data_IF_203259915487
#
_entry.id   IF_203259915487
#
_cell.length_a   1.000
_cell.length_b   1.000
_cell.length_c   1.000
_cell.angle_alpha   90.00
_cell.angle_beta   90.00
_cell.angle_gamma   90.00
#
_symmetry.space_group_name_H-M   'P 1'
#
loop_
_entity.id
_entity.type
_entity.pdbx_description
1 polymer ?
#
# COMPACT_ATOMS: atom_id res chain seq x y z
N UNK A 1 31.62 0.42 4.24
CA UNK A 1 30.37 -0.62 4.18
C UNK A 1 29.81 -0.45 5.62
N UNK A 2 30.39 -0.46 6.91
CA UNK A 2 29.62 -0.49 7.84
C UNK A 2 28.45 0.77 8.23
N UNK A 3 29.19 2.06 8.00
CA UNK A 3 28.05 3.53 7.62
C UNK A 3 26.82 3.20 6.59
N UNK A 4 27.22 2.36 5.62
CA UNK A 4 25.80 2.69 4.81
C UNK A 4 24.92 1.79 5.21
N UNK A 5 25.30 0.43 6.41
CA UNK A 5 24.63 -0.38 6.53
C UNK A 5 23.52 0.71 7.74
N UNK A 6 24.71 0.70 8.89
CA UNK A 6 23.75 1.74 9.53
C UNK A 6 22.80 2.88 9.35
N UNK A 7 23.09 3.53 7.66
CA UNK A 7 22.07 4.44 7.32
C UNK A 7 20.84 3.85 6.70
N UNK A 8 21.40 2.58 5.98
CA UNK A 8 19.98 1.98 5.78
C UNK A 8 19.23 1.34 6.85
N UNK A 9 19.59 1.15 7.57
CA UNK A 9 18.79 0.67 8.68
C UNK A 9 17.90 1.25 9.55
N UNK A 10 18.82 2.96 9.76
CA UNK A 10 17.78 3.47 10.39
C UNK A 10 16.86 4.34 9.08
N UNK A 11 16.76 4.30 7.90
CA UNK A 11 15.56 4.66 7.10
C UNK A 11 14.80 3.64 7.15
N UNK A 12 14.69 2.46 6.93
CA UNK A 12 14.13 1.25 7.46
C UNK A 12 13.33 0.84 8.18
N UNK A 13 14.33 1.63 9.60
CA UNK A 13 13.39 1.20 11.28
C UNK A 13 12.47 2.49 11.36
N UNK A 14 12.35 3.92 10.44
CA UNK A 14 11.20 4.70 10.69
C UNK A 14 10.07 4.79 10.19
N UNK A 15 8.95 4.77 10.88
CA UNK A 15 7.91 3.85 10.52
C UNK A 15 7.31 4.59 9.79
N UNK A 16 7.54 6.37 8.82
CA UNK A 16 6.72 6.78 7.83
C UNK A 16 7.60 6.75 6.77
N UNK A 17 8.65 6.17 6.78
CA UNK A 17 9.76 5.83 5.60
C UNK A 17 8.90 4.86 4.43
N UNK A 18 9.21 4.70 3.18
CA UNK A 18 8.56 3.43 2.61
C UNK A 18 9.95 2.51 1.85
N UNK A 19 9.88 1.10 1.97
CA UNK A 19 10.31 0.34 2.13
C UNK A 19 9.79 -1.42 2.15
N UNK A 20 10.47 -2.14 2.17
CA UNK A 20 9.95 -3.30 1.78
C UNK A 20 9.29 -4.03 3.25
N UNK A 21 8.03 -4.27 3.39
CA UNK A 21 7.01 -4.52 4.46
C UNK A 21 8.08 -5.39 5.45
N UNK A 22 8.83 -6.38 4.89
CA UNK A 22 9.12 -7.77 5.55
C UNK A 22 10.11 -7.18 6.33
N UNK A 23 10.96 -6.41 5.55
CA UNK A 23 12.68 -5.92 6.28
C UNK A 23 11.97 -4.62 7.30
N UNK A 24 11.12 -4.07 7.17
CA UNK A 24 10.86 -2.60 7.91
C UNK A 24 9.91 -3.24 9.41
N UNK A 25 9.19 -4.08 9.64
CA UNK A 25 8.67 -4.93 10.29
C UNK A 25 9.71 -5.71 11.39
N UNK A 26 11.05 -6.10 10.68
CA UNK A 26 12.32 -6.72 11.75
C UNK A 26 13.30 -5.43 12.04
N UNK A 27 13.51 -4.17 11.31
CA UNK A 27 14.30 -3.05 11.41
C UNK A 27 13.49 -1.77 12.56
N UNK A 28 11.65 -1.97 12.61
CA UNK A 28 11.45 -0.93 13.63
C UNK A 28 11.45 -1.41 14.98
N UNK A 29 11.94 -2.72 15.22
CA UNK A 29 12.49 -2.50 16.70
C UNK A 29 14.00 -2.56 17.14
N UNK A 30 14.62 -1.16 16.05
CA UNK A 30 15.45 -0.45 16.16
C UNK A 30 15.23 0.92 16.02
N UNK A 31 13.85 1.19 15.76
CA UNK A 31 13.35 2.61 15.86
C UNK A 31 13.60 3.55 16.75
N UNK A 32 14.10 4.59 16.47
CA UNK A 32 14.54 5.61 17.93
C UNK A 32 14.49 7.18 17.02
N UNK A 33 14.09 8.15 17.54
CA UNK A 33 13.26 9.35 18.14
C UNK A 33 14.54 9.82 18.71
N UNK A 34 15.63 10.68 17.76
CA UNK A 34 16.42 11.83 18.50
C UNK A 34 15.38 13.01 18.20
N UNK A 35 14.47 13.30 19.60
CA UNK A 35 14.02 14.21 19.90
C UNK A 35 14.96 15.05 20.93
N UNK A 36 15.76 16.39 20.30
CA UNK A 36 15.90 16.61 21.84
C UNK A 36 15.69 17.01 23.24
N UNK A 37 16.43 16.59 24.02
CA UNK A 37 15.96 15.92 25.65
C UNK A 37 15.25 16.87 26.76
N UNK A 38 14.66 17.64 25.82
CA UNK A 38 13.68 18.37 26.70
C UNK A 38 12.08 18.31 26.91
N UNK A 39 11.28 17.76 26.22
CA UNK A 39 9.73 17.86 25.95
C UNK A 39 9.25 16.64 25.70
N UNK A 40 9.40 15.18 25.80
CA UNK A 40 8.89 14.37 25.28
C UNK A 40 8.94 13.15 26.85
N UNK A 41 7.66 12.78 27.27
CA UNK A 41 7.48 11.31 28.31
C UNK A 41 8.20 9.90 27.05
N UNK A 42 8.80 9.11 27.82
CA UNK A 42 9.22 7.98 27.31
C UNK A 42 7.87 7.36 26.23
N UNK A 43 6.81 7.88 27.06
CA UNK A 43 5.27 7.30 26.62
C UNK A 43 5.20 7.85 24.86
N UNK A 44 5.56 8.88 24.39
CA UNK A 44 5.00 9.36 23.18
C UNK A 44 6.33 8.56 22.13
N UNK A 45 7.55 8.30 22.63
CA UNK A 45 8.53 7.34 21.88
C UNK A 45 7.68 5.92 21.69
N UNK A 46 7.49 5.20 22.53
CA UNK A 46 6.83 3.69 22.70
C UNK A 46 5.78 3.61 21.76
N UNK A 47 5.40 4.86 21.82
CA UNK A 47 3.60 5.12 21.10
C UNK A 47 4.16 5.14 19.21
N UNK A 48 5.26 5.70 18.60
CA UNK A 48 5.08 6.00 17.89
C UNK A 48 5.74 4.48 16.89
N UNK A 49 7.08 3.86 18.00
CA UNK A 49 7.18 2.74 17.61
C UNK A 49 6.02 1.68 17.04
N UNK A 50 4.96 1.63 18.46
CA UNK A 50 4.07 0.61 18.59
C UNK A 50 2.84 0.52 17.43
N UNK A 51 2.76 2.04 17.09
CA UNK A 51 1.89 2.65 16.23
C UNK A 51 2.71 1.95 14.65
N UNK A 52 3.79 2.41 14.32
CA UNK A 52 4.64 1.84 12.78
C UNK A 52 4.68 0.14 12.58
N UNK A 53 4.76 -0.23 14.05
CA UNK A 53 4.49 -1.93 14.31
C UNK A 53 3.02 -2.49 14.03
N UNK A 54 1.83 -2.03 14.44
CA UNK A 54 0.52 -1.97 14.09
C UNK A 54 0.44 -1.48 12.79
N UNK A 55 1.02 -0.71 12.38
CA UNK A 55 0.83 -0.26 10.68
C UNK A 55 1.52 -0.76 9.56
N UNK A 56 2.45 -1.66 9.94
CA UNK A 56 3.08 -2.75 9.07
C UNK A 56 2.80 -3.66 9.19
N UNK A 57 1.74 -4.37 10.36
CA UNK A 57 0.97 -5.61 10.01
C UNK A 57 0.21 -5.24 9.18
N UNK A 58 -0.47 -4.24 9.48
CA UNK A 58 -2.02 -4.11 8.87
C UNK A 58 -1.58 -4.08 7.15
N UNK A 59 -0.66 -3.50 6.92
CA UNK A 59 0.02 -3.63 5.68
C UNK A 59 0.45 -4.51 5.00
N UNK A 60 0.77 -5.46 5.71
CA UNK A 60 1.32 -7.18 5.20
C UNK A 60 0.09 -7.44 5.35
N UNK A 61 -1.36 -7.24 5.40
CA UNK A 61 -2.37 -8.50 5.77
C UNK A 61 -2.90 -8.00 4.26
N UNK A 62 -3.10 -6.48 4.19
CA UNK A 62 -3.65 -5.81 2.66
C UNK A 62 -1.97 -6.44 1.51
N UNK A 63 -0.97 -6.76 1.39
CA UNK A 63 -0.29 -7.06 0.79
C UNK A 63 -0.58 -8.50 0.40
N UNK A 64 -0.83 -9.71 1.44
CA UNK A 64 -1.02 -10.53 1.15
C UNK A 64 -2.56 -10.90 0.31
N UNK A 65 -3.74 -10.37 0.88
CA UNK A 65 -4.83 -10.37 0.15
C UNK A 65 -4.69 -9.81 -1.02
N UNK A 66 -3.77 -8.30 -1.55
CA UNK A 66 -3.93 -8.28 -3.16
C UNK A 66 -3.14 -9.47 -4.05
N UNK A 67 -2.13 -10.00 -3.47
CA UNK A 67 -1.78 -11.12 -3.90
C UNK A 67 -2.43 -12.43 -4.34
N UNK A 68 -3.21 -12.86 -3.49
CA UNK A 68 -4.43 -13.76 -3.39
C UNK A 68 -5.34 -12.79 -4.53
N UNK A 69 -6.00 -11.83 -4.30
CA UNK A 69 -7.08 -11.16 -5.27
C UNK A 69 -6.23 -11.10 -7.25
N UNK A 70 -4.91 -11.29 -7.02
CA UNK A 70 -4.29 -11.03 -7.81
C UNK A 70 -4.30 -11.95 -8.66
N UNK A 71 -3.72 -13.34 -7.97
CA UNK A 71 -3.68 -14.61 -8.57
C UNK A 71 -5.11 -15.36 -9.24
N UNK A 72 -6.31 -14.83 -8.52
CA UNK A 72 -7.94 -15.02 -8.64
C UNK A 72 -7.94 -14.09 -10.44
N UNK A 73 -7.69 -13.31 -10.13
CA UNK A 73 -7.75 -12.48 -11.39
C UNK A 73 -6.77 -13.04 -12.66
N UNK A 74 -5.80 -13.17 -12.49
CA UNK A 74 -4.93 -13.84 -13.36
C UNK A 74 -5.71 -15.25 -14.09
N UNK A 75 -6.29 -15.76 -12.96
CA UNK A 75 -6.86 -17.20 -13.02
C UNK A 75 -7.86 -17.22 -14.13
N UNK A 76 -8.67 -16.24 -13.72
CA UNK A 76 -9.88 -15.14 -14.28
C UNK A 76 -9.87 -15.24 -15.78
N UNK A 77 -8.55 -14.18 -15.92
CA UNK A 77 -7.99 -13.64 -17.35
C UNK A 77 -7.61 -15.38 -18.52
N UNK A 78 -7.01 -15.51 -17.68
CA UNK A 78 -6.54 -16.90 -18.53
C UNK A 78 -7.41 -18.03 -19.05
N UNK A 79 -9.03 -17.97 -17.81
CA UNK A 79 -9.86 -18.55 -18.18
C UNK A 79 -10.52 -18.21 -19.31
N UNK A 80 -10.65 -16.96 -19.22
CA UNK A 80 -11.63 -16.23 -20.46
C UNK A 80 -10.73 -15.95 -21.77
N UNK A 81 -9.69 -16.13 -22.00
CA UNK A 81 -9.41 -16.18 -22.85
C UNK A 81 -9.09 -17.29 -23.47
N UNK A 82 -9.20 -18.65 -23.26
CA UNK A 82 -9.09 -20.12 -23.25
C UNK A 82 -11.03 -20.10 -23.75
N UNK A 83 -11.81 -19.45 -23.16
CA UNK A 83 -13.06 -19.69 -23.31
C UNK A 83 -13.56 -18.65 -24.56
N UNK A 84 -12.94 -17.98 -24.71
CA UNK A 84 -13.31 -17.03 -26.51
C UNK A 84 -13.32 -17.30 -27.09
N UNK A 85 -12.19 -18.21 -27.47
CA UNK A 85 -11.28 -19.08 -28.65
C UNK A 85 -12.49 -19.11 -29.68
N UNK A 86 -13.57 -19.77 -29.24
CA UNK A 86 -14.88 -20.65 -29.80
C UNK A 86 -16.30 -19.38 -29.75
N UNK A 87 -15.65 -18.47 -28.77
CA UNK A 87 -16.90 -17.38 -28.88
C UNK A 87 -17.69 -18.17 -27.58
N UNK A 88 -18.15 -17.24 -26.80
CA UNK A 88 -18.37 -17.36 -24.88
C UNK A 88 -20.04 -17.65 -25.65
N UNK A 89 -20.71 -19.00 -24.74
CA UNK A 89 -21.40 -19.65 -24.29
C UNK A 89 -22.13 -19.51 -23.10
N UNK A 90 -23.63 -19.28 -23.04
CA UNK A 90 -24.14 -19.14 -21.62
C UNK A 90 -23.69 -20.35 -20.57
N UNK A 91 -23.52 -21.33 -20.97
CA UNK A 91 -22.90 -22.03 -19.84
C UNK A 91 -21.22 -22.03 -19.08
N UNK A 92 -20.64 -21.58 -20.31
CA UNK A 92 -19.21 -21.07 -20.13
C UNK A 92 -18.87 -19.06 -19.62
N UNK A 93 -20.36 -18.02 -19.70
CA UNK A 93 -20.41 -17.47 -19.09
C UNK A 93 -20.67 -17.43 -17.82
N UNK A 94 -21.51 -18.25 -17.44
CA UNK A 94 -21.67 -19.13 -16.25
C UNK A 94 -20.33 -19.11 -15.07
N UNK A 95 -19.54 -20.02 -16.15
CA UNK A 95 -18.34 -20.36 -15.46
C UNK A 95 -17.60 -19.15 -14.66
N UNK A 96 -17.23 -18.18 -15.78
CA UNK A 96 -16.76 -16.81 -15.71
C UNK A 96 -17.18 -15.73 -14.69
N UNK A 97 -18.94 -16.22 -14.50
CA UNK A 97 -19.19 -15.31 -13.54
C UNK A 97 -19.48 -16.16 -12.14
N UNK A 98 -19.08 -16.93 -12.18
CA UNK A 98 -18.14 -18.11 -10.59
C UNK A 98 -17.21 -17.67 -10.71
N UNK A 99 -16.23 -17.44 -11.35
CA UNK A 99 -14.75 -17.21 -10.87
C UNK A 99 -14.98 -15.61 -10.32
N UNK A 100 -16.14 -14.84 -10.85
CA UNK A 100 -15.93 -13.23 -10.63
C UNK A 100 -16.58 -13.47 -9.49
N UNK A 101 -17.32 -13.99 -9.18
CA UNK A 101 -18.47 -13.89 -7.63
C UNK A 101 -17.09 -14.02 -6.67
N UNK A 102 -16.04 -14.98 -6.92
CA UNK A 102 -15.09 -15.63 -5.96
C UNK A 102 -14.47 -14.79 -5.30
N UNK A 103 -13.60 -13.54 -6.55
CA UNK A 103 -13.16 -12.45 -6.52
C UNK A 103 -14.32 -11.50 -5.45
N UNK A 104 -15.58 -11.06 -5.85
CA UNK A 104 -15.94 -10.22 -5.29
C UNK A 104 -16.21 -10.48 -3.81
N UNK A 105 -15.95 -11.88 -3.60
CA UNK A 105 -16.45 -12.51 -2.17
C UNK A 105 -14.99 -11.63 -1.42
N UNK A 106 -13.74 -12.02 -2.13
CA UNK A 106 -12.48 -11.73 -1.31
C UNK A 106 -12.43 -10.07 -1.28
N UNK A 107 -13.14 -9.67 -1.97
CA UNK A 107 -12.61 -7.77 -2.36
C UNK A 107 -13.58 -7.37 -1.28
N UNK A 108 -15.21 -7.93 -0.40
CA UNK A 108 -16.44 -7.63 -0.02
C UNK A 108 -17.53 -6.35 -0.33
N UNK A 109 -17.57 -7.13 -1.76
CA UNK A 109 -18.56 -7.12 -2.53
C UNK A 109 -19.92 -7.92 -2.34
N UNK A 110 -21.23 -7.77 -2.84
CA UNK A 110 -21.82 -9.04 -3.32
C UNK A 110 -23.02 -8.08 -4.62
N UNK A 111 -23.31 -9.41 -4.85
CA UNK A 111 -24.06 -8.71 -6.20
C UNK A 111 -25.24 -8.76 -5.44
N UNK A 112 -25.55 -7.39 -6.07
CA UNK A 112 -27.63 -7.20 -6.00
C UNK A 112 -28.75 -6.77 -7.03
N UNK A 113 -29.47 -6.73 -7.25
CA UNK A 113 -30.59 -7.11 -8.33
C UNK A 113 -31.50 -5.83 -8.29
N UNK A 114 -31.09 -4.80 -9.06
CA UNK A 114 -32.55 -3.91 -8.59
C UNK A 114 -33.15 -3.68 -9.91
N UNK A 115 -34.35 -4.04 -9.98
CA UNK A 115 -35.54 -3.39 -10.60
C UNK A 115 -35.50 -1.97 -11.42
N UNK A 116 -34.48 -0.58 -11.72
CA UNK A 116 -34.73 0.49 -12.15
C UNK A 116 -35.63 0.40 -13.09
N UNK A 117 -37.21 0.63 -13.44
CA UNK A 117 -37.68 0.90 -14.44
C UNK A 117 -38.30 -0.25 -14.94
N UNK A 118 -38.43 -1.55 -14.69
CA UNK A 118 -38.60 -2.66 -14.99
C UNK A 118 -37.24 -3.59 -15.90
N UNK A 119 -36.43 -2.67 -16.07
CA UNK A 119 -34.90 -3.73 -16.30
C UNK A 119 -34.76 -4.38 -15.25
N UNK A 120 -34.15 -5.40 -15.20
CA UNK A 120 -33.10 -6.34 -14.21
C UNK A 120 -31.83 -5.61 -14.08
N UNK A 121 -31.49 -5.03 -13.68
CA UNK A 121 -29.54 -4.27 -13.78
C UNK A 121 -29.04 -4.95 -12.31
N UNK A 122 -27.92 -6.12 -12.27
CA UNK A 122 -26.93 -6.22 -11.53
C UNK A 122 -25.98 -4.90 -10.69
N UNK A 123 -25.59 -4.42 -9.48
CA UNK A 123 -24.95 -4.03 -9.43
C UNK A 123 -23.94 -4.81 -8.05
N UNK A 124 -23.04 -3.78 -7.91
CA UNK A 124 -22.33 -4.24 -6.64
C UNK A 124 -22.47 -3.98 -5.66
N UNK A 125 -23.06 -4.27 -4.28
CA UNK A 125 -22.59 -3.26 -2.93
C UNK A 125 -21.69 -4.00 -2.18
N UNK A 126 -20.96 -3.25 -1.21
CA UNK A 126 -20.61 -3.90 0.09
C UNK A 126 -21.43 -4.96 0.36
N UNK A 127 -21.08 -5.55 1.31
CA UNK A 127 -21.63 -7.29 1.97
C UNK A 127 -21.66 -6.65 3.41
N UNK A 128 -23.00 -6.74 4.35
CA UNK A 128 -23.19 -5.99 5.83
C UNK A 128 -22.21 -7.27 6.44
N UNK A 129 -22.67 -8.18 5.97
CA UNK A 129 -21.47 -9.26 7.06
C UNK A 129 -20.03 -9.52 6.11
N UNK A 130 -19.74 -8.74 6.07
CA UNK A 130 -18.30 -9.31 5.35
C UNK A 130 -17.11 -9.27 6.28
N UNK A 131 -16.35 -10.45 6.01
CA UNK A 131 -15.15 -10.91 6.59
C UNK A 131 -14.06 -10.06 7.13
N UNK A 132 -13.53 -10.36 8.42
CA UNK A 132 -12.61 -9.14 8.41
C UNK A 132 -11.67 -9.12 7.70
N UNK A 133 -11.24 -10.16 6.75
CA UNK A 133 -10.06 -10.38 5.82
C UNK A 133 -10.54 -10.02 4.36
N UNK A 134 -11.59 -9.40 4.70
CA UNK A 134 -11.52 -9.03 2.81
C UNK A 134 -10.50 -7.57 2.58
N UNK A 135 -10.82 -7.40 1.16
CA UNK A 135 -10.19 -6.53 1.04
C UNK A 135 -10.77 -4.90 1.85
N UNK A 136 -11.78 -4.96 1.91
CA UNK A 136 -12.50 -3.34 2.05
C UNK A 136 -12.42 -3.50 3.44
N UNK A 137 -12.31 -4.56 4.44
CA UNK A 137 -11.90 -4.56 5.34
C UNK A 137 -10.81 -4.28 6.01
N UNK A 138 -9.81 -4.63 5.37
CA UNK A 138 -8.04 -4.72 5.68
C UNK A 138 -7.99 -3.11 5.34
N UNK A 139 -8.64 -2.77 3.78
CA UNK A 139 -8.10 -1.35 3.63
C UNK A 139 -8.51 -0.52 4.86
N UNK A 140 -10.23 -0.13 5.43
CA UNK A 140 -10.04 0.47 6.37
C UNK A 140 -9.55 0.23 7.61
N UNK A 141 -9.17 -1.10 8.06
CA UNK A 141 -8.62 -1.29 9.63
C UNK A 141 -7.00 -0.75 9.41
N UNK A 142 -6.08 -1.08 8.02
CA UNK A 142 -4.95 -0.46 7.36
C UNK A 142 -5.13 1.32 7.70
N UNK A 143 -6.07 2.20 7.20
CA UNK A 143 -6.28 3.27 7.51
C UNK A 143 -6.80 3.80 8.81
N UNK A 144 -7.66 3.06 9.93
CA UNK A 144 -7.91 3.42 11.24
C UNK A 144 -6.65 3.19 11.97
N UNK A 145 -5.89 2.34 11.61
CA UNK A 145 -4.36 2.24 11.98
C UNK A 145 -3.51 3.54 12.10
N UNK A 146 -3.80 4.55 10.82
CA UNK A 146 -2.58 5.33 10.35
C UNK A 146 -3.72 6.48 11.42
N UNK A 147 -5.09 6.54 11.58
CA UNK A 147 -5.64 7.40 12.57
C UNK A 147 -4.94 7.32 13.94
N UNK A 148 -4.54 6.68 14.30
CA UNK A 148 -3.75 6.27 15.84
C UNK A 148 -2.22 6.88 15.55
N UNK A 149 -1.64 7.82 14.92
CA UNK A 149 -0.34 8.40 14.62
C UNK A 149 -0.27 9.18 15.22
N UNK A 150 0.67 9.36 15.99
CA UNK A 150 0.91 10.23 17.03
C UNK A 150 1.26 11.74 16.34
N UNK A 151 1.85 11.48 14.97
CA UNK A 151 2.31 13.09 14.57
C UNK A 151 1.54 13.85 13.43
N UNK A 152 -0.04 13.08 13.58
CA UNK A 152 -0.67 13.02 12.43
C UNK A 152 -1.49 14.59 13.46
N UNK A 153 -2.08 15.39 12.54
CA UNK A 153 -2.86 16.33 12.64
C UNK A 153 -4.51 16.81 12.49
N UNK A 154 -5.46 17.07 13.39
CA UNK A 154 -6.83 16.82 13.06
C UNK A 154 -7.42 16.76 11.87
N UNK A 155 -7.01 17.50 11.09
CA UNK A 155 -7.50 17.36 9.76
C UNK A 155 -6.93 16.44 8.81
N UNK A 156 -5.92 15.44 8.79
CA UNK A 156 -5.50 14.87 8.12
C UNK A 156 -6.08 13.78 8.55
N UNK A 157 -7.04 13.36 9.56
CA UNK A 157 -8.03 12.35 9.90
C UNK A 157 -9.62 11.94 9.38
N UNK A 158 -9.58 13.54 8.62
CA UNK A 158 -10.81 13.43 7.57
C UNK A 158 -10.41 13.27 6.11
N UNK A 159 -8.91 14.15 5.47
CA UNK A 159 -8.68 14.23 3.94
C UNK A 159 -8.79 12.60 3.77
N UNK A 160 -7.95 12.16 4.93
CA UNK A 160 -7.66 10.67 4.75
C UNK A 160 -8.62 9.71 4.61
N UNK A 161 -9.78 9.31 5.39
CA UNK A 161 -10.75 8.96 5.43
C UNK A 161 -11.71 9.04 4.18
N UNK A 162 -11.61 10.11 4.17
CA UNK A 162 -12.61 10.89 2.54
C UNK A 162 -11.43 10.02 1.13
N UNK A 163 -10.48 10.21 1.24
CA UNK A 163 -9.56 9.89 -0.33
C UNK A 163 -9.84 8.21 0.11
N UNK A 164 -10.22 7.26 1.33
CA UNK A 164 -10.01 5.92 1.25
C UNK A 164 -11.12 5.48 0.37
N UNK A 165 -12.33 6.07 1.12
CA UNK A 165 -13.65 5.54 0.95
C UNK A 165 -13.87 6.06 -0.38
N UNK A 166 -13.38 7.36 -1.20
CA UNK A 166 -13.65 7.26 -2.84
C UNK A 166 -12.53 6.35 -3.49
N UNK A 167 -11.51 6.31 -3.23
CA UNK A 167 -11.02 4.85 -3.74
C UNK A 167 -11.70 3.71 -3.69
N UNK A 168 -12.63 3.23 -2.98
CA UNK A 168 -13.16 2.40 -2.25
C UNK A 168 -14.73 2.61 -3.22
N UNK A 169 -15.04 3.45 -3.29
CA UNK A 169 -16.35 3.70 -4.25
C UNK A 169 -15.89 3.53 -5.75
N UNK A 170 -14.68 3.94 -6.19
CA UNK A 170 -14.24 3.90 -7.91
C UNK A 170 -13.73 2.53 -7.90
N UNK A 171 -13.12 2.10 -6.78
CA UNK A 171 -12.65 0.18 -7.08
C UNK A 171 -14.79 -0.35 -7.47
N UNK A 172 -14.92 0.02 -6.78
CA UNK A 172 -16.70 -0.80 -6.80
C UNK A 172 -16.99 -0.41 -8.09
N UNK A 173 -17.29 0.89 -8.50
CA UNK A 173 -17.44 1.33 -9.93
C UNK A 173 -17.18 0.49 -10.93
N UNK A 174 -15.46 0.39 -11.01
CA UNK A 174 -15.43 -0.74 -11.85
C UNK A 174 -15.08 -1.92 -11.90
N UNK A 175 -15.31 -2.87 -10.65
CA UNK A 175 -15.99 -3.84 -10.86
C UNK A 175 -17.19 -4.08 -11.28
N UNK A 176 -17.75 -3.28 -11.10
CA UNK A 176 -19.77 -3.21 -11.79
C UNK A 176 -19.91 -3.22 -12.95
N UNK A 177 -18.68 -1.86 -13.59
CA UNK A 177 -18.47 -2.58 -14.82
C UNK A 177 -18.22 -3.21 -16.00
N UNK A 178 -17.10 -3.78 -14.96
CA UNK A 178 -16.39 -5.36 -15.41
C UNK A 178 -17.78 -6.60 -15.20
N UNK A 179 -18.58 -6.44 -14.22
CA UNK A 179 -19.59 -7.35 -14.09
C UNK A 179 -20.24 -7.16 -14.94
N UNK A 180 -20.92 -6.22 -16.05
CA UNK A 180 -21.54 -5.62 -16.41
C UNK A 180 -21.18 -6.50 -18.16
N UNK A 181 -19.76 -6.07 -18.16
CA UNK A 181 -19.63 -6.87 -19.59
C UNK A 181 -19.32 -8.52 -19.33
N UNK A 182 -19.12 -9.02 -18.09
CA UNK A 182 -19.20 -10.53 -17.77
C UNK A 182 -21.11 -10.50 -18.42
N UNK A 183 -21.71 -10.18 -17.95
CA UNK A 183 -22.91 -10.58 -17.97
C UNK A 183 -24.03 -10.58 -19.15
N UNK A 184 -23.32 -9.41 -20.24
CA UNK A 184 -23.41 -8.97 -21.95
C UNK A 184 -23.05 -10.28 -22.70
N UNK A 185 -21.68 -10.89 -22.33
CA UNK A 185 -20.84 -11.54 -23.23
C UNK A 185 -21.30 -12.07 -24.40
N UNK A 186 -22.24 -12.79 -24.41
CA UNK A 186 -23.28 -13.55 -25.21
C UNK A 186 -24.30 -12.43 -25.87
N UNK A 187 -24.58 -11.68 -25.75
CA UNK A 187 -25.64 -10.89 -26.31
C UNK A 187 -24.86 -9.54 -27.00
N UNK A 188 -23.59 -9.20 -26.64
CA UNK A 188 -23.17 -8.10 -27.42
C UNK A 188 -21.94 -8.67 -28.21
N UNK A 189 -21.81 -7.91 -29.75
CA UNK A 189 -20.75 -8.04 -30.05
C UNK A 189 -19.55 -6.97 -29.74
N UNK A 190 -19.02 -7.60 -28.55
CA UNK A 190 -18.07 -6.39 -28.03
C UNK A 190 -16.54 -6.31 -29.09
N UNK A 191 -16.32 -5.13 -29.67
CA UNK A 191 -15.46 -4.74 -30.53
C UNK A 191 -14.03 -5.12 -29.40
N UNK A 192 -14.17 -5.16 -28.05
CA UNK A 192 -12.87 -5.39 -27.14
C UNK A 192 -13.10 -6.71 -26.65
N UNK A 193 -12.57 -8.15 -26.53
CA UNK A 193 -12.29 -9.20 -25.42
C UNK A 193 -12.81 -8.68 -24.32
N UNK A 194 -13.25 -9.80 -23.32
CA UNK A 194 -13.74 -9.38 -22.15
C UNK A 194 -12.25 -10.17 -21.22
N UNK A 195 -11.14 -10.44 -21.66
CA UNK A 195 -9.64 -10.45 -21.01
C UNK A 195 -9.58 -9.06 -20.74
N UNK A 196 -9.31 -8.53 -21.72
CA UNK A 196 -8.82 -7.12 -21.94
C UNK A 196 -9.40 -5.97 -20.74
N UNK A 197 -10.82 -6.24 -20.65
CA UNK A 197 -11.49 -5.70 -19.22
C UNK A 197 -10.70 -6.12 -18.41
N UNK A 198 -10.47 -7.43 -17.81
CA UNK A 198 -10.07 -8.03 -16.60
C UNK A 198 -8.68 -7.72 -16.39
N UNK A 199 -7.78 -7.56 -17.56
CA UNK A 199 -6.39 -6.99 -16.82
C UNK A 199 -6.67 -5.56 -16.31
N UNK A 200 -7.40 -4.55 -17.51
CA UNK A 200 -7.24 -3.40 -17.33
C UNK A 200 -8.02 -3.20 -15.50
N UNK A 201 -8.89 -3.74 -15.42
CA UNK A 201 -9.31 -3.60 -14.05
C UNK A 201 -8.37 -4.06 -13.17
N UNK A 202 -7.94 -5.39 -13.30
CA UNK A 202 -5.84 -5.88 -12.04
C UNK A 202 -5.03 -4.57 -12.87
N UNK A 203 -4.71 -3.97 -13.71
CA UNK A 203 -3.84 -2.84 -13.55
C UNK A 203 -3.88 -1.90 -12.91
N UNK A 204 -4.94 -1.39 -13.25
CA UNK A 204 -5.93 -0.24 -12.13
C UNK A 204 -5.90 -0.30 -10.63
N UNK A 205 -6.16 -1.89 -10.30
CA UNK A 205 -5.94 -1.87 -9.01
C UNK A 205 -4.69 -2.22 -8.24
N UNK A 206 -3.47 -2.52 -9.12
CA UNK A 206 -2.28 -2.71 -8.95
C UNK A 206 -1.62 -1.31 -8.53
N UNK A 207 -1.94 -0.87 -9.78
CA UNK A 207 -1.85 0.90 -9.83
C UNK A 207 -2.02 2.21 -8.14
N UNK A 208 -3.36 1.49 -7.87
CA UNK A 208 -3.85 2.49 -6.88
C UNK A 208 -3.53 1.82 -5.68
N UNK A 209 -3.76 0.66 -5.45
CA UNK A 209 -3.45 -0.47 -3.88
C UNK A 209 -1.84 -0.59 -3.82
N UNK A 210 -1.11 -0.28 -4.67
CA UNK A 210 0.37 -0.79 -4.64
C UNK A 210 0.83 -0.28 -3.48
N UNK A 211 1.60 -0.37 -2.46
CA UNK A 211 1.75 -0.04 -1.06
C UNK A 211 3.31 0.41 -1.27
N UNK A 212 3.98 -0.73 -2.04
CA UNK A 212 5.65 0.40 -2.29
C UNK A 212 6.09 -1.07 -3.79
N UNK A 213 7.26 0.21 -3.88
CA UNK A 213 7.50 -0.11 -5.28
C UNK A 213 8.64 -0.61 -4.95
N UNK A 214 9.61 -1.16 -5.57
CA UNK A 214 11.39 -1.71 -5.77
C UNK A 214 11.85 -0.17 -6.12
N UNK A 215 11.45 0.41 -7.13
CA UNK A 215 12.23 1.98 -6.87
C UNK A 215 11.89 2.94 -6.39
N UNK A 216 11.23 2.46 -5.11
CA UNK A 216 11.51 3.51 -3.64
C UNK A 216 12.04 2.89 -2.68
N UNK A 217 12.84 2.05 -2.70
CA UNK A 217 14.46 1.41 -1.63
C UNK A 217 15.01 2.99 -1.53
N UNK A 218 15.56 2.46 0.13
CA UNK A 218 16.44 3.49 0.31
C UNK A 218 17.66 3.16 -0.59
N UNK A 219 18.16 4.17 -1.23
CA UNK A 219 19.30 4.26 -1.88
C UNK A 219 20.80 5.08 -1.33
N UNK A 220 21.73 4.67 -1.08
CA UNK A 220 22.91 5.48 -0.30
C UNK A 220 24.11 5.31 -0.97
N UNK A 221 24.68 6.18 -1.23
CA UNK A 221 25.92 6.34 -2.36
C UNK A 221 27.09 7.19 -1.84
N UNK A 222 28.12 6.88 -2.14
CA UNK A 222 29.37 8.26 -1.46
C UNK A 222 29.08 9.48 -2.95
N UNK A 223 29.42 10.29 -2.46
CA UNK A 223 29.57 11.31 -3.62
C UNK A 223 31.09 11.82 -3.75
N UNK A 224 31.74 12.21 -2.44
CA UNK A 224 32.95 12.49 -2.54
C UNK A 224 33.76 11.77 -1.31
N UNK A 225 35.47 11.91 -1.94
CA UNK A 225 35.71 11.70 -0.82
C UNK A 225 36.97 12.68 -0.79
N UNK A 226 37.19 13.28 0.45
CA UNK A 226 37.96 14.83 0.58
C UNK A 226 39.12 14.65 1.48
N UNK A 227 40.55 14.21 0.85
CA UNK A 227 41.46 13.70 1.61
C UNK A 227 42.35 15.39 2.13
N UNK A 228 42.12 15.80 3.18
CA UNK A 228 42.68 16.81 4.17
C UNK A 228 44.39 16.65 3.60
N UNK A 229 45.34 17.65 3.93
CA UNK A 229 46.44 18.34 3.74
C UNK A 229 47.21 17.12 5.40
N UNK A 230 46.50 16.60 5.53
CA UNK A 230 47.03 16.52 7.73
C UNK A 230 46.73 15.06 7.55
N UNK A 231 46.12 14.32 6.19
CA UNK A 231 46.05 12.97 6.54
C UNK A 231 44.72 12.10 6.58
N UNK A 232 43.49 13.57 7.03
CA UNK A 232 42.57 13.06 7.61
C UNK A 232 41.49 13.35 6.21
N UNK A 233 40.60 12.17 6.35
CA UNK A 233 39.84 11.68 4.88
C UNK A 233 38.07 12.33 5.34
N UNK A 234 37.29 13.03 4.87
CA UNK A 234 35.75 13.26 4.67
C UNK A 234 35.04 12.39 4.09
N UNK A 235 34.13 11.34 4.12
CA UNK A 235 33.37 10.79 3.18
C UNK A 235 32.53 11.24 3.09
N UNK A 236 31.91 11.87 1.31
CA UNK A 236 30.23 12.96 1.16
C UNK A 236 29.48 11.60 1.16
N UNK A 237 28.60 11.64 1.93
CA UNK A 237 27.32 10.04 1.54
C UNK A 237 26.26 11.05 1.27
N UNK A 238 25.49 10.54 0.24
CA UNK A 238 24.02 10.84 0.00
C UNK A 238 22.76 9.68 0.19
N UNK A 239 22.02 10.13 0.90
CA UNK A 239 21.16 9.44 1.12
C UNK A 239 19.77 9.79 0.97
N UNK A 240 18.84 8.75 -0.18
CA UNK A 240 18.02 9.04 -1.34
C UNK A 240 17.01 8.05 -0.20
N UNK A 241 15.58 8.53 0.39
CA UNK A 241 14.44 7.72 0.62
C UNK A 241 13.03 8.40 0.37
N UNK A 242 12.38 7.60 -0.10
CA UNK A 242 11.29 8.06 -0.14
C UNK A 242 9.85 7.47 1.46
N UNK A 243 8.74 8.84 1.30
CA UNK A 243 7.82 8.98 2.49
C UNK A 243 6.90 8.59 1.90
N UNK A 244 5.74 8.21 2.72
CA UNK A 244 4.50 7.51 2.58
C UNK A 244 3.51 8.75 2.22
N UNK A 245 2.88 9.85 3.07
CA UNK A 245 2.67 10.96 2.18
C UNK A 245 2.61 11.64 2.45
N UNK A 246 3.34 12.80 1.65
CA UNK A 246 3.86 14.27 1.58
C UNK A 246 2.58 15.21 2.11
N UNK A 247 1.71 14.91 1.78
CA UNK A 247 0.62 15.89 1.69
C UNK A 247 0.28 16.32 3.60
N UNK A 248 -0.12 15.28 4.29
CA UNK A 248 0.12 15.38 5.96
C UNK A 248 1.39 16.11 6.37
N UNK A 249 0.13 16.48 7.42
CA UNK A 249 0.98 17.30 8.56
C UNK A 249 1.69 18.53 8.36
N UNK A 250 0.29 19.21 6.94
CA UNK A 250 0.04 20.95 6.46
C UNK A 250 1.45 20.34 5.36
N UNK A 251 1.69 18.98 5.23
CA UNK A 251 2.84 19.54 3.95
C UNK A 251 4.21 18.97 4.98
N UNK A 252 4.43 19.43 6.37
CA UNK A 252 5.38 19.21 6.63
C UNK A 252 6.43 18.17 7.15
N UNK A 253 5.64 16.74 7.15
CA UNK A 253 5.68 15.15 6.96
C UNK A 253 7.27 15.03 7.04
N UNK A 254 7.62 15.36 5.47
CA UNK A 254 8.95 15.37 4.60
C UNK A 254 10.04 15.78 5.53
N UNK A 255 9.75 16.97 6.08
CA UNK A 255 10.77 17.65 6.67
C UNK A 255 10.99 17.36 7.84
N UNK A 256 10.27 16.63 9.00
CA UNK A 256 10.05 16.29 9.81
C UNK A 256 10.61 14.58 10.03
N UNK A 257 10.61 13.60 8.80
CA UNK A 257 10.96 12.57 9.08
C UNK A 257 12.20 13.22 8.58
N UNK A 258 12.61 13.96 7.45
CA UNK A 258 14.09 14.02 7.35
C UNK A 258 14.96 14.50 7.97
N UNK A 259 14.37 15.23 9.47
CA UNK A 259 15.22 15.39 10.37
C UNK A 259 15.56 14.30 11.34
N UNK A 260 14.28 13.32 11.56
CA UNK A 260 14.36 12.44 12.59
C UNK A 260 15.80 12.07 11.84
N UNK A 261 15.37 11.29 10.44
CA UNK A 261 16.31 10.02 10.10
C UNK A 261 17.94 10.70 10.03
N UNK A 262 17.96 12.01 9.70
CA UNK A 262 19.42 12.31 9.78
C UNK A 262 20.12 12.41 11.40
N UNK A 263 19.16 12.77 12.53
CA UNK A 263 19.38 12.74 13.57
C UNK A 263 19.70 11.20 14.07
N UNK A 264 19.15 10.39 13.65
CA UNK A 264 19.59 9.01 14.19
C UNK A 264 20.70 8.47 13.50
N UNK A 265 20.80 8.94 12.75
CA UNK A 265 21.74 8.69 11.70
C UNK A 265 23.03 8.92 12.17
N UNK A 266 23.33 10.55 12.28
CA UNK A 266 24.36 10.85 13.32
C UNK A 266 24.33 10.42 14.61
N UNK A 267 23.61 10.21 15.32
CA UNK A 267 23.44 9.46 16.54
C UNK A 267 24.32 8.04 16.17
N UNK A 268 23.65 7.36 15.81
CA UNK A 268 24.37 5.90 15.26
C UNK A 268 25.61 5.46 15.42
N UNK A 269 25.98 6.81 13.90
CA UNK A 269 27.06 6.80 13.56
C UNK A 269 28.46 6.80 14.49
N UNK A 270 28.18 7.96 15.00
CA UNK A 270 28.63 8.73 16.35
C UNK A 270 28.73 7.66 17.52
N UNK A 271 28.07 6.57 17.98
CA UNK A 271 28.12 5.72 18.41
C UNK A 271 29.22 4.48 18.03
N UNK A 272 28.90 4.05 16.75
CA UNK A 272 29.67 3.25 15.86
C UNK A 272 31.16 3.57 15.80
N UNK A 273 31.96 5.01 15.85
CA UNK A 273 32.62 5.78 15.84
C UNK A 273 33.22 6.11 17.00
N UNK A 274 32.97 6.29 17.90
CA UNK A 274 33.54 6.55 19.56
C UNK A 274 33.41 6.01 20.33
N UNK A 275 32.77 4.92 20.28
CA UNK A 275 33.04 3.77 21.34
C UNK A 275 33.84 2.76 21.20
N UNK A 276 34.66 2.69 19.78
CA UNK A 276 35.74 2.11 19.33
C UNK A 276 36.51 1.97 20.29
#
# INVERSE_FOLDING_TARGET
NQAIKIIEEVVLSHPDTLGDIDKKLVAIENFYRVKDQLLDSQDNLLSKKEFGHKRFIAEQKLKIKLAEIKQAMKDLISKIQFLEMEGLDGGEIREIQGYYLDILIKVGFKIISDKPRGKRLLSLKESENMDEDTLISLLRSWYENWQEDPDLVEEDNEVLKIELEKKIGFLQTRMDKFLQQIVNANNSFLETKLDNYGEELWKWMEDRFQIYAAWQHPKIWMNNVTIGRTGEGTIDLAVKFFIDNVKLEQCQRGNRIRSEVHGEIVRRLRQAYFYR
#
